data_IF_839632797919
#
_entry.id   IF_839632797919
#
_cell.length_a   1.000
_cell.length_b   1.000
_cell.length_c   1.000
_cell.angle_alpha   90.00
_cell.angle_beta   90.00
_cell.angle_gamma   90.00
#
_symmetry.space_group_name_H-M   'P 1'
#
loop_
_entity.id
_entity.type
_entity.pdbx_description
1 polymer ?
#
# COMPACT_ATOMS: atom_id res chain seq x y z
N UNK A 1 25.49 19.30 4.27
CA UNK A 1 24.16 18.36 3.20
C UNK A 1 23.27 18.66 3.34
N UNK A 2 22.59 20.01 2.26
CA UNK A 2 20.75 20.87 2.41
C UNK A 2 19.92 19.52 2.46
N UNK A 3 19.60 19.58 3.46
CA UNK A 3 17.80 19.15 4.23
C UNK A 3 17.16 19.27 1.98
N UNK A 4 17.31 19.12 1.50
CA UNK A 4 16.08 18.75 0.01
C UNK A 4 14.98 18.08 1.21
N UNK A 5 14.35 19.13 1.54
CA UNK A 5 12.79 18.59 2.18
C UNK A 5 11.69 18.29 0.74
N UNK A 6 11.16 17.60 1.09
CA UNK A 6 9.80 17.08 0.17
C UNK A 6 9.11 18.05 -0.06
N UNK A 7 9.16 19.01 -0.75
CA UNK A 7 7.84 20.04 -0.77
C UNK A 7 6.61 19.70 -0.74
N UNK A 8 6.17 17.69 -0.94
CA UNK A 8 4.90 17.43 -0.69
C UNK A 8 5.18 15.69 -0.16
N UNK A 9 4.26 14.94 -0.11
CA UNK A 9 4.91 13.38 0.66
C UNK A 9 5.43 12.79 -0.88
N UNK A 10 6.43 12.03 -0.53
CA UNK A 10 7.68 11.73 -1.44
C UNK A 10 7.28 10.80 -1.46
N UNK A 11 6.42 9.61 -1.13
CA UNK A 11 6.25 8.40 -1.18
C UNK A 11 4.88 7.65 -0.79
N UNK A 12 4.06 7.09 -2.25
CA UNK A 12 2.52 6.33 -1.60
C UNK A 12 2.83 4.75 -1.63
N UNK A 13 2.60 4.06 -0.66
CA UNK A 13 2.63 2.81 -0.16
C UNK A 13 1.38 2.61 -0.30
N UNK A 14 0.93 1.42 -1.43
CA UNK A 14 -0.48 0.97 -1.47
C UNK A 14 -0.29 -0.63 -1.08
N UNK A 15 -1.52 -0.92 -0.28
CA UNK A 15 -2.01 -2.52 -0.37
C UNK A 15 -2.61 -3.07 -1.69
N UNK A 16 -2.28 -4.44 -1.85
CA UNK A 16 -2.94 -4.73 -3.38
C UNK A 16 -4.59 -4.75 -3.47
N UNK A 17 -4.87 -5.82 -2.11
CA UNK A 17 -6.06 -6.64 -2.63
C UNK A 17 -6.91 -5.81 -1.78
N UNK A 18 -8.25 -5.51 -2.50
CA UNK A 18 -9.48 -4.38 -1.76
C UNK A 18 -8.53 -3.01 -1.85
N UNK A 19 -7.41 -2.55 -2.20
CA UNK A 19 -6.85 -1.55 -2.76
C UNK A 19 -6.52 -0.85 -4.13
N UNK A 20 -5.58 -2.14 -4.64
CA UNK A 20 -4.94 -1.61 -6.60
C UNK A 20 -5.86 -2.39 -7.15
N UNK A 21 -6.89 -3.18 -6.55
CA UNK A 21 -7.16 -4.45 -7.48
C UNK A 21 -8.26 -4.93 -6.62
N UNK A 22 -9.17 -5.67 -6.83
CA UNK A 22 -11.01 -6.10 -6.68
C UNK A 22 -9.91 -7.35 -5.20
N UNK A 23 -10.63 -7.64 -3.88
CA UNK A 23 -10.16 -8.51 -3.66
C UNK A 23 -10.56 -9.82 -3.92
N UNK A 24 -9.67 -10.59 -4.10
CA UNK A 24 -10.02 -12.06 -4.59
C UNK A 24 -9.48 -12.94 -3.43
N UNK A 25 -10.15 -14.13 -2.93
CA UNK A 25 -9.49 -14.63 -1.97
C UNK A 25 -8.36 -15.66 -2.48
N UNK A 26 -7.28 -15.37 -2.14
CA UNK A 26 -6.03 -16.32 -2.44
C UNK A 26 -6.02 -16.46 -3.95
N UNK A 27 -5.68 -15.30 -4.65
CA UNK A 27 -5.52 -15.02 -5.90
C UNK A 27 -4.55 -14.97 -6.06
N UNK A 28 -4.00 -16.73 -7.05
CA UNK A 28 -2.68 -16.48 -7.96
C UNK A 28 -2.67 -16.79 -9.21
N UNK A 29 -4.23 -16.27 -9.75
CA UNK A 29 -4.51 -16.28 -11.30
C UNK A 29 -4.25 -15.00 -11.66
N UNK A 30 -3.15 -14.51 -12.62
CA UNK A 30 -3.40 -13.52 -13.32
C UNK A 30 -4.19 -12.97 -14.03
N UNK A 31 -5.00 -13.82 -14.82
CA UNK A 31 -6.32 -13.98 -15.37
C UNK A 31 -7.53 -12.96 -14.22
N UNK A 32 -7.06 -13.32 -13.33
CA UNK A 32 -8.35 -12.85 -12.61
C UNK A 32 -7.78 -11.39 -11.67
N UNK A 33 -7.10 -10.94 -12.10
CA UNK A 33 -6.42 -9.23 -11.61
C UNK A 33 -7.32 -8.67 -12.31
N UNK A 34 -7.92 -7.49 -11.69
CA UNK A 34 -9.37 -6.46 -11.52
C UNK A 34 -8.41 -5.27 -11.36
N UNK A 35 -7.90 -4.37 -11.34
CA UNK A 35 -7.96 -2.73 -10.93
C UNK A 35 -9.36 -2.65 -10.74
N UNK A 36 -9.24 -1.74 -9.11
CA UNK A 36 -10.36 -1.22 -9.13
C UNK A 36 -10.81 0.30 -9.91
N UNK A 37 -12.06 0.37 -10.35
CA UNK A 37 -12.13 1.57 -10.87
C UNK A 37 -11.16 2.92 -10.84
N UNK A 38 -10.73 3.91 -11.84
CA UNK A 38 -9.64 4.76 -11.48
C UNK A 38 -8.17 4.31 -11.15
N UNK A 39 -8.14 2.81 -10.63
CA UNK A 39 -6.63 3.20 -10.38
C UNK A 39 -5.65 3.75 -11.51
N UNK A 40 -5.82 3.02 -12.74
CA UNK A 40 -4.70 3.38 -13.34
C UNK A 40 -4.19 5.30 -13.39
N UNK A 41 -5.53 5.79 -13.27
CA UNK A 41 -5.37 7.04 -13.44
C UNK A 41 -4.96 7.89 -12.13
N UNK A 42 -5.44 7.48 -10.84
CA UNK A 42 -5.01 7.43 -9.40
C UNK A 42 -3.63 7.10 -9.50
N UNK A 43 -2.76 6.33 -9.79
CA UNK A 43 -0.95 5.90 -10.00
C UNK A 43 -0.39 7.00 -10.58
N UNK A 44 -1.08 7.31 -12.06
CA UNK A 44 -0.49 8.00 -13.18
C UNK A 44 -0.87 9.65 -12.65
N UNK A 45 -1.95 10.07 -11.69
CA UNK A 45 -1.73 11.26 -10.75
C UNK A 45 -0.77 11.30 -9.96
N UNK A 46 -0.26 10.15 -9.47
CA UNK A 46 0.74 10.47 -8.20
C UNK A 46 2.46 10.34 -8.76
N UNK A 47 2.71 9.76 -10.02
CA UNK A 47 3.48 9.49 -10.73
C UNK A 47 3.83 11.26 -11.53
N UNK A 48 3.13 11.71 -11.96
CA UNK A 48 2.98 12.95 -12.40
C UNK A 48 3.33 14.08 -11.22
N UNK A 49 3.58 13.93 -10.16
CA UNK A 49 3.67 14.64 -8.96
C UNK A 49 5.22 14.01 -8.54
N UNK A 50 5.79 13.01 -9.33
CA UNK A 50 7.44 12.74 -8.71
C UNK A 50 7.16 12.09 -7.48
N UNK A 51 5.83 11.50 -7.27
CA UNK A 51 5.75 10.34 -5.92
C UNK A 51 5.96 9.21 -6.50
N UNK A 52 6.71 8.36 -5.50
CA UNK A 52 7.27 7.23 -5.53
C UNK A 52 6.32 6.29 -4.94
N UNK A 53 5.75 4.89 -5.76
CA UNK A 53 5.00 4.53 -5.62
C UNK A 53 5.69 2.88 -5.08
N UNK A 54 5.05 2.16 -4.06
CA UNK A 54 5.68 0.87 -3.66
C UNK A 54 4.53 0.14 -3.17
N UNK A 55 4.41 -0.97 -3.63
CA UNK A 55 3.20 -1.94 -3.19
C UNK A 55 3.56 -2.69 -1.99
N UNK A 56 2.99 -3.09 -0.93
CA UNK A 56 2.87 -3.53 0.06
C UNK A 56 1.80 -4.56 0.63
N UNK A 57 1.95 -5.37 0.82
CA UNK A 57 0.66 -6.57 0.65
C UNK A 57 1.06 -7.79 1.75
N UNK A 58 0.16 -8.24 2.44
CA UNK A 58 0.20 -9.56 2.83
C UNK A 58 -0.08 -10.43 2.24
N UNK A 59 0.43 -11.60 2.13
CA UNK A 59 0.08 -12.95 1.14
C UNK A 59 0.30 -14.06 2.06
N UNK A 60 -0.29 -14.37 3.23
CA UNK A 60 -0.69 -15.34 3.85
C UNK A 60 -0.67 -16.61 3.61
N UNK A 61 -1.95 -16.30 2.19
CA UNK A 61 -1.82 -17.93 1.06
C UNK A 61 -0.86 -18.71 0.93
N UNK A 62 0.55 -17.70 1.07
CA UNK A 62 1.73 -18.68 0.62
C UNK A 62 2.33 -19.94 2.06
N UNK A 63 1.90 -18.92 3.10
CA UNK A 63 2.71 -19.90 4.65
C UNK A 63 1.04 -20.65 5.04
N UNK A 64 -0.03 -20.30 4.10
CA UNK A 64 -1.32 -21.90 3.84
C UNK A 64 -0.92 -23.00 2.86
N UNK A 65 0.01 -22.83 2.26
CA UNK A 65 0.16 -23.65 1.52
C UNK A 65 -0.90 -23.34 -0.18
N UNK A 66 -1.57 -22.27 -0.08
CA UNK A 66 -3.00 -21.58 -0.97
C UNK A 66 -2.23 -21.47 -2.01
N UNK A 67 -0.74 -20.43 -2.27
CA UNK A 67 -0.27 -20.20 -2.96
C UNK A 67 1.19 -20.10 -2.89
N UNK A 68 1.52 -20.89 -4.39
CA UNK A 68 3.12 -20.41 -4.44
C UNK A 68 3.76 -19.01 -4.55
N UNK A 69 5.05 -18.94 -4.55
CA UNK A 69 5.42 -17.79 -3.96
C UNK A 69 5.58 -17.14 -6.45
N UNK A 70 5.91 -18.35 -6.69
CA UNK A 70 5.62 -17.78 -8.46
C UNK A 70 4.11 -17.15 -9.00
N UNK A 71 3.32 -17.74 -8.11
CA UNK A 71 2.05 -16.88 -8.48
C UNK A 71 1.49 -16.05 -8.45
N UNK A 72 2.10 -15.30 -6.87
CA UNK A 72 2.31 -14.25 -6.34
C UNK A 72 3.23 -13.18 -7.23
N UNK A 73 4.21 -13.88 -7.69
CA UNK A 73 4.64 -12.77 -8.31
C UNK A 73 4.50 -13.15 -9.77
N UNK A 74 3.50 -13.94 -10.53
CA UNK A 74 3.08 -13.88 -11.48
C UNK A 74 1.66 -12.45 -11.61
N UNK A 75 0.84 -12.55 -10.56
CA UNK A 75 -0.11 -11.34 -10.19
C UNK A 75 0.56 -10.04 -10.49
N UNK A 76 1.84 -10.05 -9.57
CA UNK A 76 2.77 -8.51 -9.44
C UNK A 76 2.76 -8.10 -10.90
N UNK A 77 3.73 -9.08 -11.49
CA UNK A 77 3.33 -9.28 -12.62
C UNK A 77 2.40 -8.10 -13.97
N UNK A 78 1.55 -9.05 -13.78
CA UNK A 78 0.26 -8.85 -14.43
C UNK A 78 -0.22 -7.51 -14.26
N UNK A 79 -0.18 -6.83 -12.48
CA UNK A 79 -0.42 -5.48 -12.22
C UNK A 79 0.65 -4.59 -12.68
N UNK A 80 1.60 -5.02 -12.57
CA UNK A 80 2.47 -3.68 -13.40
C UNK A 80 1.99 -3.51 -14.70
N UNK A 81 1.90 -4.71 -15.31
CA UNK A 81 1.01 -5.00 -17.21
C UNK A 81 0.12 -3.26 -17.02
N UNK A 82 -0.85 -3.77 -16.58
CA UNK A 82 -2.06 -3.56 -16.01
C UNK A 82 -2.42 -1.60 -15.69
N UNK A 83 -0.78 -1.36 -14.35
CA UNK A 83 -1.18 -0.31 -14.12
C UNK A 83 0.05 0.11 -14.18
N UNK A 84 1.26 0.05 -15.03
CA UNK A 84 2.60 0.45 -15.08
C UNK A 84 3.01 0.28 -13.81
N UNK A 85 4.44 0.74 -14.11
CA UNK A 85 5.96 0.25 -13.05
C UNK A 85 5.45 0.64 -11.67
N UNK A 86 5.96 0.09 -10.86
CA UNK A 86 5.86 0.23 -9.33
C UNK A 86 7.79 0.48 -9.00
N UNK A 87 8.26 1.57 -8.30
CA UNK A 87 9.76 1.64 -7.60
C UNK A 87 9.79 0.33 -6.72
N UNK A 88 8.88 0.08 -6.23
CA UNK A 88 9.32 -1.05 -5.26
C UNK A 88 7.94 -2.20 -4.84
N UNK A 89 8.54 -3.20 -4.27
CA UNK A 89 7.25 -4.02 -3.60
C UNK A 89 7.73 -4.69 -2.74
N UNK A 90 6.90 -5.12 -1.87
CA UNK A 90 7.20 -5.32 -0.55
C UNK A 90 5.86 -6.79 -0.34
N UNK A 91 6.26 -7.87 -0.03
CA UNK A 91 5.03 -8.69 0.49
C UNK A 91 5.56 -9.77 1.68
N UNK A 92 4.79 -9.86 2.08
CA UNK A 92 5.06 -11.08 3.47
C UNK A 92 3.98 -12.20 3.21
N UNK A 93 5.14 -13.04 2.80
CA UNK A 93 3.89 -14.93 2.77
C UNK A 93 4.10 -15.27 4.17
N UNK A 94 4.11 -15.05 5.27
CA UNK A 94 3.92 -15.22 6.25
C UNK A 94 2.06 -15.19 6.87
N UNK A 95 2.31 -16.16 8.00
CA UNK A 95 1.22 -16.14 8.80
C UNK A 95 1.06 -15.57 9.73
N UNK A 96 -0.04 -15.56 10.26
CA UNK A 96 -0.66 -14.96 11.46
C UNK A 96 0.32 -14.97 12.83
N UNK A 97 0.24 -16.30 13.10
CA UNK A 97 1.22 -16.43 14.26
C UNK A 97 3.12 -16.92 14.13
N UNK A 98 3.48 -16.51 13.13
CA UNK A 98 4.78 -16.71 12.58
C UNK A 98 5.77 -15.79 13.56
N UNK A 99 4.82 -14.81 13.93
CA UNK A 99 5.88 -13.94 14.57
C UNK A 99 6.65 -12.73 14.05
N UNK A 100 6.28 -12.57 12.76
CA UNK A 100 7.67 -11.88 11.66
C UNK A 100 7.36 -10.29 11.65
N UNK A 101 8.24 -9.71 11.59
CA UNK A 101 8.36 -8.05 11.88
C UNK A 101 7.71 -8.05 9.96
N UNK A 102 7.18 -8.14 9.26
CA UNK A 102 6.93 -7.69 7.99
C UNK A 102 5.21 -8.09 8.04
N UNK A 103 4.65 -8.70 8.43
CA UNK A 103 2.95 -8.73 8.52
C UNK A 103 2.54 -7.54 8.90
N UNK A 104 1.62 -6.96 8.03
CA UNK A 104 0.61 -5.99 8.70
C UNK A 104 -0.23 -6.56 9.71
N UNK A 105 -0.08 -5.87 10.82
CA UNK A 105 0.01 -4.75 11.15
C UNK A 105 1.21 -4.13 11.72
N UNK A 106 2.40 -5.26 11.05
CA UNK A 106 3.68 -4.76 12.37
C UNK A 106 4.44 -3.61 10.70
N UNK A 107 5.15 -3.21 11.00
CA UNK A 107 5.83 -1.62 10.01
C UNK A 107 7.21 -2.20 8.94
N UNK A 108 7.54 -3.07 9.32
CA UNK A 108 8.56 -3.94 8.38
C UNK A 108 8.40 -3.81 7.41
N UNK A 109 7.13 -3.88 6.33
CA UNK A 109 7.52 -3.93 4.86
C UNK A 109 7.33 -2.38 4.45
N UNK A 110 6.53 -1.07 5.28
CA UNK A 110 6.80 -0.24 4.99
C UNK A 110 7.95 0.69 5.03
N UNK A 111 8.65 0.12 5.95
CA UNK A 111 10.23 0.67 6.46
C UNK A 111 11.16 0.19 5.81
N UNK A 112 11.13 -1.24 5.44
CA UNK A 112 11.60 -1.22 3.96
C UNK A 112 10.92 -0.73 2.39
N UNK A 113 10.43 -0.56 2.57
CA UNK A 113 10.11 0.16 1.37
C UNK A 113 10.43 1.72 1.11
N UNK A 114 9.92 2.04 2.25
CA UNK A 114 10.48 3.69 2.60
C UNK A 114 12.24 3.92 2.48
N UNK A 115 12.89 2.83 2.97
CA UNK A 115 14.64 3.00 3.15
C UNK A 115 14.80 2.65 1.32
N UNK A 116 14.39 1.38 0.80
CA UNK A 116 14.44 1.03 -0.68
C UNK A 116 14.21 2.62 -1.65
N UNK A 117 13.11 2.72 -1.51
CA UNK A 117 13.13 4.68 -2.34
C UNK A 117 13.44 5.63 -2.02
N UNK A 118 14.58 5.99 -0.20
CA UNK A 118 15.49 7.18 -0.17
C UNK A 118 13.95 8.49 0.39
N UNK A 119 12.93 7.37 1.26
CA UNK A 119 11.79 8.48 1.73
C UNK A 119 11.76 8.27 3.17
N UNK A 120 12.24 9.57 4.17
CA UNK A 120 11.59 8.79 5.06
C UNK A 120 10.16 8.46 5.51
N UNK A 121 9.89 7.69 6.17
CA UNK A 121 8.63 7.38 6.98
C UNK A 121 7.25 8.71 6.91
N UNK A 122 7.52 9.22 7.65
CA UNK A 122 7.35 10.72 8.00
C UNK A 122 6.75 11.42 6.72
N UNK A 123 6.86 11.60 5.28
CA UNK A 123 7.12 11.79 4.26
C UNK A 123 6.21 10.56 3.67
N UNK A 124 5.67 9.38 3.91
CA UNK A 124 5.24 7.97 3.14
C UNK A 124 3.63 8.30 3.61
N UNK A 125 2.84 7.92 2.70
CA UNK A 125 1.44 7.90 3.18
C UNK A 125 1.00 6.24 1.99
N UNK A 126 0.56 5.63 3.55
CA UNK A 126 0.01 4.31 3.47
C UNK A 126 -1.53 4.43 3.13
N UNK A 127 -2.05 3.71 1.90
CA UNK A 127 -3.23 3.80 1.24
C UNK A 127 -3.74 2.32 1.04
N UNK A 128 -4.72 1.56 2.08
CA UNK A 128 -4.81 0.17 2.22
C UNK A 128 -6.36 0.73 2.71
N UNK A 129 -7.58 -0.74 2.65
CA UNK A 129 -8.66 -0.89 2.74
C UNK A 129 -9.09 -1.50 4.22
N UNK A 130 -8.03 -1.74 5.19
CA UNK A 130 -8.35 -2.78 6.55
C UNK A 130 -7.78 -1.88 7.74
N UNK A 131 -8.11 -2.14 8.95
CA UNK A 131 -7.50 -1.43 9.92
C UNK A 131 -5.85 -1.94 10.05
N UNK A 132 -5.46 -3.21 9.52
CA UNK A 132 -4.09 -3.41 9.86
C UNK A 132 -3.12 -2.48 9.01
N UNK A 133 -3.57 -1.86 7.64
CA UNK A 133 -2.88 -1.16 7.00
C UNK A 133 -2.28 0.70 7.71
N UNK A 134 -3.61 0.88 8.64
CA UNK A 134 -3.50 2.47 8.89
C UNK A 134 -2.76 2.12 10.28
N UNK A 135 -2.76 0.90 10.99
CA UNK A 135 -1.81 0.77 12.01
C UNK A 135 -0.61 0.12 11.72
N UNK A 136 -0.07 -0.53 10.74
CA UNK A 136 1.10 -0.31 10.24
C UNK A 136 1.85 0.84 9.51
N UNK A 137 0.76 1.80 9.04
CA UNK A 137 1.17 2.83 8.55
C UNK A 137 1.96 3.96 10.35
N UNK A 138 1.02 4.08 11.07
CA UNK A 138 1.31 4.50 12.61
C UNK A 138 2.16 4.00 12.74
N UNK A 139 2.71 2.40 12.95
CA UNK A 139 3.73 2.00 13.90
C UNK A 139 5.04 2.49 12.96
N UNK A 140 5.06 3.02 11.68
CA UNK A 140 6.09 3.25 10.81
C UNK A 140 6.52 4.67 10.68
N UNK A 141 5.79 5.83 11.52
CA UNK A 141 5.59 6.85 11.71
C UNK A 141 4.68 7.79 10.25
N UNK A 142 4.29 6.82 9.55
CA UNK A 142 4.09 7.22 7.86
C UNK A 142 1.95 8.01 8.35
N UNK A 143 1.90 8.20 7.57
CA UNK A 143 0.70 8.91 7.42
C UNK A 143 -0.48 8.12 6.71
N UNK A 144 -1.69 7.85 7.20
CA UNK A 144 -2.73 6.60 6.69
C UNK A 144 -4.25 7.40 6.02
N UNK A 145 -4.49 6.71 4.96
CA UNK A 145 -5.51 6.97 4.46
C UNK A 145 -6.23 5.67 3.81
N UNK A 146 -7.38 5.71 4.51
CA UNK A 146 -8.00 4.58 4.50
C UNK A 146 -8.75 4.53 3.05
N UNK A 147 -8.98 3.36 2.15
CA UNK A 147 -10.07 3.59 1.19
C UNK A 147 -10.94 2.27 1.64
N UNK A 148 -12.23 2.67 2.52
CA UNK A 148 -13.11 1.39 2.87
C UNK A 148 -13.81 0.37 1.13
N UNK A 149 -13.79 -1.03 1.79
CA UNK A 149 -14.56 -1.70 0.87
C UNK A 149 -15.96 -2.43 1.87
N UNK A 150 -16.65 -2.87 0.97
CA UNK A 150 -17.94 -3.42 1.80
C UNK A 150 -17.43 -4.63 3.06
N UNK A 151 -16.24 -5.23 2.60
CA UNK A 151 -15.45 -6.01 3.48
C UNK A 151 -14.60 -5.48 5.26
N UNK A 152 -14.18 -4.05 4.93
CA UNK A 152 -13.37 -3.26 5.13
C UNK A 152 -14.88 -3.03 7.05
N UNK A 153 -14.42 -3.45 7.83
CA UNK A 153 -15.28 -3.51 9.42
C UNK A 153 -15.17 -1.35 9.25
N UNK A 154 -16.67 -1.87 10.35
CA UNK A 154 -17.22 -0.40 10.47
C UNK A 154 -16.40 0.32 11.68
N UNK A 155 -16.09 -0.40 12.55
CA UNK A 155 -14.93 0.25 13.45
C UNK A 155 -13.58 0.29 13.21
N UNK A 156 -12.80 0.42 12.15
CA UNK A 156 -11.62 0.78 11.50
C UNK A 156 -12.18 1.86 10.29
N UNK A 157 -13.06 1.91 9.88
CA UNK A 157 -13.22 3.52 9.26
C UNK A 157 -13.55 4.41 10.38
N UNK A 158 -14.95 4.15 11.38
CA UNK A 158 -14.12 4.93 12.45
C UNK A 158 -13.11 5.63 13.15
N UNK A 159 -12.29 4.68 12.91
CA UNK A 159 -10.61 4.75 13.48
C UNK A 159 -9.69 5.55 12.60
N UNK A 160 -9.83 5.36 11.69
CA UNK A 160 -9.08 5.56 10.55
C UNK A 160 -8.96 7.37 10.40
N UNK A 161 -7.40 7.88 10.43
CA UNK A 161 -7.40 9.00 10.43
C UNK A 161 -7.62 10.06 9.40
N UNK A 162 -7.58 9.71 8.29
CA UNK A 162 -8.29 9.72 6.63
C UNK A 162 -8.88 8.93 6.24
N UNK A 163 -10.21 8.91 5.37
CA UNK A 163 -10.76 8.00 4.80
C UNK A 163 -11.29 9.12 3.54
N UNK A 164 -10.95 8.03 2.07
CA UNK A 164 -11.76 8.52 0.79
C UNK A 164 -12.53 7.36 0.22
N UNK A 165 -13.44 7.70 -0.61
CA UNK A 165 -14.49 6.76 -0.92
C UNK A 165 -13.79 6.02 -2.07
N UNK A 166 -12.94 6.24 -2.73
CA UNK A 166 -12.25 5.49 -3.75
C UNK A 166 -10.70 5.35 -3.73
N UNK A 167 -9.74 4.99 -4.52
CA UNK A 167 -8.38 4.96 -4.79
C UNK A 167 -7.94 6.47 -5.63
N UNK A 168 -8.77 6.91 -6.56
CA UNK A 168 -8.41 8.15 -6.86
C UNK A 168 -8.48 9.61 -5.99
N UNK A 169 -9.67 9.27 -5.55
CA UNK A 169 -9.97 10.30 -4.29
C UNK A 169 -8.50 10.17 -2.67
N UNK A 170 -8.25 8.82 -2.69
CA UNK A 170 -7.04 9.03 -1.83
C UNK A 170 -6.10 9.30 -2.20
N UNK A 171 -6.06 9.05 -3.86
CA UNK A 171 -4.26 9.88 -4.50
C UNK A 171 -4.46 11.38 -4.73
N UNK A 172 -6.02 11.90 -4.76
CA UNK A 172 -5.75 13.25 -4.59
C UNK A 172 -5.37 13.84 -2.92
N UNK A 173 -5.95 13.14 -2.17
CA UNK A 173 -5.58 14.03 -0.76
C UNK A 173 -4.26 13.73 -0.68
N UNK A 174 -3.92 12.59 -0.99
CA UNK A 174 -1.98 11.91 -0.62
C UNK A 174 -1.34 13.02 -1.21
N UNK A 175 -1.77 13.86 -3.01
CA UNK A 175 -1.09 15.13 -3.04
C UNK A 175 -0.89 16.40 -2.53
N UNK A 176 -2.16 16.72 -1.68
CA UNK A 176 -2.34 17.66 -0.65
C UNK A 176 -1.74 17.50 0.62
N UNK A 177 -1.47 16.68 1.39
CA UNK A 177 -0.82 16.22 2.36
C UNK A 177 0.08 16.93 2.51
N UNK A 178 0.95 17.67 3.28
CA UNK A 178 2.58 18.24 3.83
C UNK A 178 3.14 17.04 4.05
N UNK A 179 4.38 16.66 4.13
CA UNK A 179 5.19 15.99 4.78
C UNK A 179 5.12 16.33 6.85
N UNK A 180 5.30 15.04 7.25
CA UNK A 180 5.36 15.51 8.69
C UNK A 180 5.96 16.08 9.13
N UNK A 181 5.91 17.07 10.01
CA UNK A 181 7.61 18.05 10.66
C UNK A 181 8.20 16.56 11.12
N UNK A 182 9.51 16.37 11.11
CA UNK A 182 9.99 15.76 12.04
C UNK A 182 10.02 16.69 13.47
N UNK A 183 9.42 16.27 14.25
CA UNK A 183 9.59 16.67 15.78
C UNK A 183 10.65 16.45 16.91
#
# INVERSE_FOLDING_TARGET
MTSGGFPHVGAVLLDRDGTLVHDVPYNGDPRRVQPVPHAREALDLLRGKGIRLAVVTNQSGVARGLLTEDQVRAVHTRLTELLGPFDDWRYCPHGAEDGCACRKPAPGMLLAACAALGVPPANAVMIGDIGADVEAARAAGAQAIMVPTPETLPGEVATAPLVADDLLSAARLAVELLPGVAA
#
